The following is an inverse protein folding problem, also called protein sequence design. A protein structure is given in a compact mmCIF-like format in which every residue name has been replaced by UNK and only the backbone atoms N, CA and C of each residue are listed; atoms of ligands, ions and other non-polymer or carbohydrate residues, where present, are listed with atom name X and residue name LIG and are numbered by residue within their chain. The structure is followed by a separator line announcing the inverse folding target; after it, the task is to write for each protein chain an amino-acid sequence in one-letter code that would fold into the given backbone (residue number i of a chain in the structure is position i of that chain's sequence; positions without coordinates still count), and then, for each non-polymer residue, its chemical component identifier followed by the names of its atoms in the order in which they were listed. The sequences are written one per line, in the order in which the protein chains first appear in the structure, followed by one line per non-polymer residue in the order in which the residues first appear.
data_IF_952075163458
#
_entry.id   IF_952075163458
#
_cell.length_a   1.000
_cell.length_b   1.000
_cell.length_c   1.000
_cell.angle_alpha   90.00
_cell.angle_beta   90.00
_cell.angle_gamma   90.00
#
_symmetry.space_group_name_H-M   'P 1'
#
loop_
_entity.id
_entity.type
_entity.pdbx_description
1 polymer ?
#
# COMPACT_ATOMS: atom_id res chain seq x y z
N UNK A 1 3.48 17.76 -34.41
CA UNK A 1 4.44 17.35 -35.08
C UNK A 1 5.32 16.40 -34.07
N UNK A 2 5.18 16.35 -33.02
CA UNK A 2 6.11 15.75 -32.14
C UNK A 2 6.06 13.88 -31.66
N UNK A 3 4.84 13.96 -31.49
CA UNK A 3 4.75 12.19 -31.04
C UNK A 3 5.38 11.25 -32.48
N UNK A 4 5.42 11.71 -33.80
CA UNK A 4 5.94 11.41 -34.65
C UNK A 4 8.03 10.53 -34.90
N UNK A 5 8.03 12.52 -34.23
CA UNK A 5 9.12 12.43 -34.42
C UNK A 5 9.83 11.02 -33.17
N UNK A 6 9.31 11.32 -32.40
CA UNK A 6 10.06 10.19 -30.94
C UNK A 6 9.72 8.55 -31.31
N UNK A 7 8.49 8.33 -32.78
CA UNK A 7 8.33 7.03 -33.33
C UNK A 7 9.21 6.37 -34.10
N UNK A 8 9.69 7.75 -35.00
CA UNK A 8 10.56 7.76 -35.82
C UNK A 8 12.55 7.18 -34.62
N UNK A 9 12.80 8.30 -33.77
CA UNK A 9 13.82 7.83 -33.28
C UNK A 9 13.86 6.96 -32.92
N UNK A 10 13.08 5.99 -32.17
CA UNK A 10 12.37 4.82 -31.53
C UNK A 10 12.61 3.80 -32.48
N UNK A 11 11.79 3.87 -33.69
CA UNK A 11 12.14 3.31 -34.73
C UNK A 11 14.04 2.97 -35.55
N UNK A 12 14.36 4.13 -35.58
CA UNK A 12 15.55 4.37 -35.91
C UNK A 12 16.79 3.67 -34.93
N UNK A 13 16.34 3.70 -33.69
CA UNK A 13 17.06 2.97 -32.51
C UNK A 13 16.78 0.98 -32.49
N UNK A 14 15.45 0.78 -33.25
CA UNK A 14 15.18 -0.67 -33.17
C UNK A 14 15.99 -1.04 -34.22
N UNK A 15 16.09 -0.40 -35.21
CA UNK A 15 16.49 -0.90 -36.74
C UNK A 15 18.18 -0.97 -36.38
N UNK A 16 18.78 0.01 -35.57
CA UNK A 16 20.35 0.50 -35.24
C UNK A 16 20.26 -1.22 -34.51
N UNK A 17 19.48 -1.15 -33.54
CA UNK A 17 19.85 -2.37 -32.66
C UNK A 17 19.46 -3.92 -32.95
N UNK A 18 18.35 -4.04 -33.63
CA UNK A 18 18.52 -5.29 -35.49
C UNK A 18 19.90 -5.24 -35.78
N UNK A 19 20.41 -4.36 -36.30
CA UNK A 19 21.31 -4.53 -37.48
C UNK A 19 22.17 -5.06 -36.69
N UNK A 20 22.78 -4.51 -35.64
CA UNK A 20 23.72 -4.96 -34.50
C UNK A 20 23.66 -6.12 -33.76
N UNK A 21 22.47 -6.67 -33.69
CA UNK A 21 22.50 -7.90 -32.98
C UNK A 21 23.11 -8.80 -34.56
N UNK A 22 23.02 -8.37 -35.68
CA UNK A 22 23.50 -9.35 -36.65
C UNK A 22 25.06 -9.89 -37.39
N UNK A 23 25.29 -8.37 -36.88
CA UNK A 23 26.68 -7.62 -36.95
C UNK A 23 27.91 -8.19 -35.67
N UNK A 24 28.32 -9.24 -35.34
CA UNK A 24 29.05 -9.50 -33.70
C UNK A 24 30.14 -8.89 -33.71
N UNK A 25 30.67 -7.45 -33.92
CA UNK A 25 31.76 -6.87 -33.46
C UNK A 25 31.76 -5.40 -33.28
N UNK A 26 31.19 -5.13 -32.06
CA UNK A 26 31.10 -3.67 -31.97
C UNK A 26 30.96 -3.51 -30.44
N UNK A 27 32.03 -2.79 -29.63
CA UNK A 27 32.36 -3.10 -27.94
C UNK A 27 31.42 -2.10 -27.23
N UNK A 28 31.18 -2.93 -26.63
CA UNK A 28 30.15 -2.36 -25.64
C UNK A 28 30.29 -0.72 -25.14
N UNK A 29 31.58 -0.26 -24.99
CA UNK A 29 31.35 1.48 -24.86
C UNK A 29 30.54 2.19 -26.07
N UNK A 30 30.28 1.91 -27.16
CA UNK A 30 29.87 2.22 -28.24
C UNK A 30 28.24 2.00 -28.46
N UNK A 31 27.79 1.15 -27.75
CA UNK A 31 26.28 0.81 -27.29
C UNK A 31 26.03 1.91 -26.54
N UNK A 32 26.39 2.10 -25.27
CA UNK A 32 26.64 2.81 -23.90
C UNK A 32 26.02 4.37 -24.49
N UNK A 33 27.41 4.92 -25.16
CA UNK A 33 27.34 6.33 -26.26
C UNK A 33 26.01 5.98 -27.00
N UNK A 34 25.44 5.56 -27.98
CA UNK A 34 24.42 5.72 -28.75
C UNK A 34 23.55 5.61 -27.92
N UNK A 35 22.72 4.94 -26.80
CA UNK A 35 21.86 4.73 -25.92
C UNK A 35 21.61 6.20 -25.12
N UNK A 36 22.43 6.29 -24.50
CA UNK A 36 22.95 7.89 -23.98
C UNK A 36 22.83 9.00 -24.61
N UNK A 37 23.01 9.00 -25.99
CA UNK A 37 22.79 10.17 -26.75
C UNK A 37 21.44 9.94 -27.58
N UNK A 38 20.61 8.93 -27.64
CA UNK A 38 19.30 8.99 -27.98
C UNK A 38 18.24 9.33 -26.86
N UNK A 39 18.60 8.80 -25.88
CA UNK A 39 17.69 9.11 -24.07
C UNK A 39 17.92 10.73 -24.20
N UNK A 40 19.08 11.33 -24.16
CA UNK A 40 19.75 12.84 -24.39
C UNK A 40 18.70 13.65 -25.21
N UNK A 41 18.28 12.90 -26.87
CA UNK A 41 17.92 13.42 -27.44
C UNK A 41 16.21 13.74 -27.10
N UNK A 42 15.62 12.77 -26.76
CA UNK A 42 13.90 12.17 -26.17
C UNK A 42 13.99 12.89 -24.67
N UNK A 43 14.95 13.30 -24.00
CA UNK A 43 14.90 14.29 -23.01
C UNK A 43 15.11 15.56 -23.02
N UNK A 44 15.95 15.87 -24.51
CA UNK A 44 15.73 17.12 -24.72
C UNK A 44 14.10 17.93 -25.51
N UNK A 45 13.79 17.21 -26.08
CA UNK A 45 12.52 17.43 -26.76
C UNK A 45 11.15 17.32 -25.20
N UNK A 46 11.57 16.60 -24.77
CA UNK A 46 10.14 16.35 -23.51
C UNK A 46 10.19 17.53 -22.21
N UNK A 47 11.93 18.01 -22.34
CA UNK A 47 11.70 19.50 -21.49
C UNK A 47 10.88 20.38 -21.95
N UNK A 48 11.13 20.37 -23.08
CA UNK A 48 10.32 21.92 -23.78
C UNK A 48 8.51 21.71 -23.43
N UNK A 49 8.12 20.81 -22.70
CA UNK A 49 6.47 20.40 -22.73
C UNK A 49 6.35 20.47 -21.49
N UNK A 50 6.77 21.34 -20.67
CA UNK A 50 6.63 21.47 -19.11
C UNK A 50 7.72 20.61 -18.01
N UNK A 51 8.30 21.26 -16.67
CA UNK A 51 8.80 20.80 -15.81
C UNK A 51 8.96 18.85 -15.55
N UNK A 52 9.54 18.45 -16.14
CA UNK A 52 9.88 16.82 -16.09
C UNK A 52 11.45 16.90 -15.87
N UNK A 53 11.34 16.26 -14.56
CA UNK A 53 12.83 15.74 -14.27
C UNK A 53 13.04 14.30 -14.62
N UNK A 54 13.67 14.50 -15.47
CA UNK A 54 14.29 12.97 -15.89
C UNK A 54 15.37 12.73 -14.78
N UNK A 55 15.50 11.29 -13.98
CA UNK A 55 16.42 11.10 -13.59
C UNK A 55 17.31 9.76 -14.51
N UNK A 56 18.32 10.06 -13.92
CA UNK A 56 19.57 9.31 -14.76
C UNK A 56 19.32 7.43 -14.19
N UNK A 57 19.67 7.26 -14.93
CA UNK A 57 19.27 5.38 -15.30
C UNK A 57 20.88 5.22 -15.51
N UNK A 58 21.91 4.77 -14.43
CA UNK A 58 23.04 4.42 -14.06
C UNK A 58 22.80 2.82 -14.08
N UNK A 59 23.54 1.97 -14.70
CA UNK A 59 24.26 0.75 -14.73
C UNK A 59 23.16 -0.55 -14.90
N UNK A 60 22.97 -0.96 -16.01
CA UNK A 60 23.20 -2.54 -16.14
C UNK A 60 24.12 -2.97 -16.54
N UNK A 61 24.67 -4.49 -15.46
CA UNK A 61 25.52 -5.56 -15.83
C UNK A 61 25.17 -6.20 -16.10
N UNK A 62 25.53 -6.49 -17.24
CA UNK A 62 25.28 -7.94 -18.18
C UNK A 62 26.51 -8.91 -17.46
N UNK A 63 26.64 -10.06 -16.97
CA UNK A 63 27.41 -10.66 -17.00
C UNK A 63 27.30 -12.32 -17.35
N UNK A 64 27.93 -12.35 -18.73
CA UNK A 64 27.91 -13.69 -19.50
C UNK A 64 28.46 -14.97 -18.48
N UNK A 65 27.39 -15.81 -18.62
CA UNK A 65 27.96 -17.69 -18.25
C UNK A 65 27.73 -18.57 -18.87
N UNK A 66 28.01 -19.74 -19.12
CA UNK A 66 28.19 -20.77 -19.62
C UNK A 66 27.20 -21.69 -18.57
N UNK A 67 26.46 -22.51 -19.41
CA UNK A 67 25.51 -23.93 -18.99
C UNK A 67 24.96 -23.95 -17.55
N UNK A 68 23.65 -24.05 -17.60
CA UNK A 68 22.71 -25.09 -16.55
C UNK A 68 22.38 -24.72 -15.17
N UNK A 69 21.23 -23.48 -14.64
CA UNK A 69 20.35 -23.68 -14.21
C UNK A 69 20.05 -21.98 -13.83
N UNK A 70 18.85 -21.65 -14.16
CA UNK A 70 18.05 -20.69 -14.05
C UNK A 70 17.42 -20.38 -12.62
N UNK A 71 18.26 -19.28 -12.36
CA UNK A 71 17.80 -18.90 -10.70
C UNK A 71 17.30 -17.33 -11.35
N UNK A 72 16.12 -17.42 -10.79
CA UNK A 72 15.32 -16.19 -11.26
C UNK A 72 15.59 -15.40 -9.57
N UNK A 73 16.50 -14.48 -10.10
CA UNK A 73 16.95 -13.43 -9.02
C UNK A 73 15.89 -12.25 -9.50
N UNK A 74 15.47 -12.01 -7.78
CA UNK A 74 14.53 -11.29 -7.87
C UNK A 74 14.65 -10.00 -7.10
N UNK A 75 14.91 -9.21 -8.11
CA UNK A 75 15.56 -7.91 -7.39
C UNK A 75 15.02 -7.34 -6.37
N UNK A 76 15.77 -7.13 -5.38
CA UNK A 76 15.21 -6.75 -3.75
C UNK A 76 14.90 -5.19 -3.96
N UNK A 77 13.61 -5.03 -4.41
CA UNK A 77 13.00 -3.50 -4.41
C UNK A 77 13.70 -3.08 -3.16
N UNK A 78 14.94 -2.13 -3.30
CA UNK A 78 14.77 -0.86 -2.07
C UNK A 78 14.01 -0.27 -2.09
N UNK A 79 13.20 -0.18 -0.50
CA UNK A 79 12.43 0.63 -0.19
C UNK A 79 13.20 1.48 0.21
N UNK A 80 13.09 2.90 -0.73
CA UNK A 80 14.12 4.34 -0.39
C UNK A 80 13.27 5.12 0.69
N UNK A 81 13.00 5.07 1.84
CA UNK A 81 12.87 5.73 3.09
C UNK A 81 12.75 7.42 2.59
N UNK A 82 11.81 7.97 2.32
CA UNK A 82 11.54 9.41 1.44
C UNK A 82 11.90 10.32 2.37
N UNK A 83 11.36 10.01 3.92
CA UNK A 83 11.32 11.26 4.66
C UNK A 83 11.10 10.72 5.96
N UNK A 84 11.57 11.24 7.13
CA UNK A 84 11.49 11.18 8.37
C UNK A 84 10.36 11.79 8.86
N UNK A 85 9.68 11.79 8.62
CA UNK A 85 8.10 12.44 8.78
C UNK A 85 8.04 12.40 10.81
N UNK A 86 9.09 13.81 11.20
CA UNK A 86 8.42 13.65 12.58
C UNK A 86 7.24 14.47 12.97
N UNK A 87 6.14 14.04 12.87
CA UNK A 87 4.99 14.64 12.79
C UNK A 87 4.81 15.25 14.25
N UNK A 88 5.27 16.44 14.48
CA UNK A 88 4.92 17.56 15.24
C UNK A 88 3.42 17.58 15.52
N UNK A 89 2.97 16.97 16.39
CA UNK A 89 1.75 17.64 16.90
C UNK A 89 1.83 19.20 16.85
N UNK A 90 0.98 19.70 16.05
CA UNK A 90 1.36 21.21 16.20
C UNK A 90 0.02 21.67 17.11
N UNK A 91 -0.75 20.73 17.44
CA UNK A 91 -2.21 21.49 18.39
C UNK A 91 -2.78 20.25 18.87
N UNK A 92 -3.08 20.08 19.85
CA UNK A 92 -3.45 18.94 20.76
C UNK A 92 -4.92 19.04 21.03
N UNK A 93 -5.94 18.30 19.81
CA UNK A 93 -7.04 18.21 20.60
C UNK A 93 -7.30 17.30 21.96
N UNK A 94 -7.43 18.17 22.97
CA UNK A 94 -7.90 17.20 24.21
C UNK A 94 -9.45 16.70 24.14
N UNK A 95 -9.67 15.43 23.65
CA UNK A 95 -10.90 15.20 23.71
C UNK A 95 -10.39 14.13 25.25
N UNK A 96 -11.31 15.30 26.45
CA UNK A 96 -11.66 14.51 27.64
C UNK A 96 -12.70 13.87 27.67
N UNK A 97 -13.11 12.57 26.87
CA UNK A 97 -14.04 11.78 26.97
C UNK A 97 -13.91 10.72 27.49
N UNK A 98 -14.80 10.65 28.72
CA UNK A 98 -14.69 9.27 29.87
C UNK A 98 -15.17 7.97 29.36
N UNK A 99 -15.82 8.20 28.08
CA UNK A 99 -16.53 7.18 27.57
C UNK A 99 -15.74 6.66 26.40
N UNK A 100 -15.88 5.77 26.21
CA UNK A 100 -15.05 4.72 25.31
C UNK A 100 -16.34 4.75 23.85
N UNK A 101 -15.75 5.15 22.69
CA UNK A 101 -16.66 5.88 21.55
C UNK A 101 -16.59 5.76 20.03
N UNK A 102 -17.17 6.10 19.63
CA UNK A 102 -16.82 6.67 17.87
C UNK A 102 -17.10 8.51 18.40
N UNK A 103 -16.38 9.35 17.82
CA UNK A 103 -16.16 10.45 17.89
C UNK A 103 -16.22 10.82 16.14
N UNK A 104 -17.21 12.12 15.56
CA UNK A 104 -16.58 12.65 14.32
C UNK A 104 -15.79 13.96 14.95
N UNK A 105 -14.74 14.50 14.73
CA UNK A 105 -13.99 15.44 14.60
C UNK A 105 -14.25 16.68 13.53
N UNK A 106 -14.78 17.53 13.31
CA UNK A 106 -14.16 18.83 12.44
C UNK A 106 -12.77 19.16 12.65
N UNK A 107 -12.13 18.93 11.89
CA UNK A 107 -10.60 19.57 12.13
C UNK A 107 -10.86 20.84 12.01
N UNK A 108 -11.44 21.71 10.75
CA UNK A 108 -11.61 23.14 10.66
C UNK A 108 -12.37 24.20 11.49
N UNK A 109 -13.48 23.58 12.51
CA UNK A 109 -14.17 24.20 13.40
C UNK A 109 -14.10 23.49 14.56
N UNK A 110 -12.96 22.64 15.03
CA UNK A 110 -12.42 21.71 16.00
C UNK A 110 -13.61 21.58 16.79
N UNK A 111 -14.79 21.07 16.28
CA UNK A 111 -16.06 20.46 16.67
C UNK A 111 -15.91 19.45 17.06
N UNK A 112 -16.29 18.80 18.22
CA UNK A 112 -16.60 17.18 18.39
C UNK A 112 -17.62 16.87 18.74
N UNK A 113 -18.21 15.92 17.83
CA UNK A 113 -20.07 15.49 17.27
C UNK A 113 -19.63 13.88 17.75
N UNK A 114 -19.99 13.19 19.10
CA UNK A 114 -19.96 12.44 19.58
C UNK A 114 -20.90 11.57 18.73
N UNK A 115 -20.51 10.01 18.08
CA UNK A 115 -21.29 8.97 17.18
C UNK A 115 -22.08 8.08 18.04
N UNK A 116 -21.81 7.35 18.66
CA UNK A 116 -21.64 6.52 19.36
C UNK A 116 -21.06 6.41 21.06
N UNK A 117 -21.61 5.90 21.50
CA UNK A 117 -21.31 5.44 22.68
C UNK A 117 -21.02 3.85 23.10
N UNK A 118 -20.07 3.02 22.38
CA UNK A 118 -19.67 1.55 22.37
C UNK A 118 -18.31 1.52 23.30
N UNK A 119 -18.34 0.74 23.92
CA UNK A 119 -17.11 0.18 24.55
C UNK A 119 -16.14 -0.79 23.41
N UNK A 120 -15.24 -0.66 23.54
CA UNK A 120 -13.96 -1.21 22.83
C UNK A 120 -14.72 -1.62 20.99
N UNK A 121 -14.26 -0.51 20.40
CA UNK A 121 -14.23 0.17 18.63
C UNK A 121 -12.81 0.09 18.97
N UNK A 122 -11.96 -0.87 17.79
CA UNK A 122 -10.50 -0.86 17.48
C UNK A 122 -10.31 -0.60 15.72
N UNK A 123 -11.45 -1.35 15.23
CA UNK A 123 -10.74 -1.00 13.83
C UNK A 123 -12.61 -0.13 13.35
N UNK A 124 -12.16 0.84 12.85
CA UNK A 124 -13.53 1.69 11.74
C UNK A 124 -13.13 2.17 10.68
N UNK A 125 -13.42 2.05 9.35
CA UNK A 125 -13.76 2.57 8.30
C UNK A 125 -14.84 2.73 7.94
N UNK A 126 -15.09 3.95 7.04
CA UNK A 126 -16.28 4.44 6.43
C UNK A 126 -16.27 4.43 4.83
N UNK A 127 -17.57 4.25 4.55
CA UNK A 127 -17.81 4.05 3.02
C UNK A 127 -19.43 4.68 2.74
N UNK A 128 -19.39 5.83 1.82
CA UNK A 128 -20.47 6.17 1.66
C UNK A 128 -21.80 6.44 2.63
N UNK A 129 -21.31 7.31 3.75
CA UNK A 129 -22.18 7.75 4.89
C UNK A 129 -22.37 6.71 5.79
N UNK A 130 -21.36 5.34 5.56
CA UNK A 130 -21.80 4.36 6.19
C UNK A 130 -20.65 3.95 7.20
N UNK A 131 -20.92 3.60 8.63
CA UNK A 131 -19.52 3.09 9.04
C UNK A 131 -19.53 1.78 9.62
N UNK A 132 -18.23 0.80 9.10
CA UNK A 132 -17.94 -0.07 9.08
C UNK A 132 -17.11 -0.43 10.69
N UNK A 133 -17.32 -1.47 11.64
CA UNK A 133 -16.38 -1.11 13.23
C UNK A 133 -16.60 -2.58 13.57
N UNK A 134 -15.41 -2.69 14.31
CA UNK A 134 -15.54 -3.69 15.18
C UNK A 134 -15.89 -3.41 16.43
N UNK A 135 -16.94 -3.90 17.37
CA UNK A 135 -17.01 -4.00 18.72
C UNK A 135 -18.13 -5.47 19.31
N UNK A 136 -16.98 -5.88 20.36
CA UNK A 136 -17.68 -6.98 21.39
C UNK A 136 -17.61 -8.24 20.65
N UNK A 137 -16.53 -8.22 19.25
CA UNK A 137 -15.85 -9.57 18.89
C UNK A 137 -17.05 -9.64 17.53
N UNK A 138 -17.68 -8.61 16.98
CA UNK A 138 -18.81 -8.83 15.64
C UNK A 138 -18.33 -7.41 15.03
N UNK A 139 -18.27 -7.41 14.12
CA UNK A 139 -18.63 -6.52 12.73
C UNK A 139 -19.94 -6.31 12.80
N UNK A 140 -19.85 -4.97 12.73
CA UNK A 140 -21.10 -4.05 13.12
C UNK A 140 -21.60 -2.84 11.89
N UNK A 141 -22.34 -2.64 11.20
CA UNK A 141 -22.62 -1.15 10.33
C UNK A 141 -23.26 0.01 10.91
N UNK A 142 -23.28 0.68 10.85
CA UNK A 142 -23.76 1.84 11.70
C UNK A 142 -24.26 2.92 10.16
N UNK A 143 -25.18 3.35 9.97
CA UNK A 143 -25.77 4.28 8.95
C UNK A 143 -26.87 4.92 9.38
N UNK A 144 -27.46 6.29 8.76
CA UNK A 144 -28.52 7.02 8.80
C UNK A 144 -29.51 6.81 8.05
N UNK A 145 -30.98 6.50 8.52
CA UNK A 145 -31.82 6.30 7.62
C UNK A 145 -32.93 7.38 8.03
N UNK A 146 -32.82 8.25 7.04
CA UNK A 146 -33.71 9.66 7.84
C UNK A 146 -33.64 10.20 8.84
N UNK A 147 -33.71 10.20 9.83
CA UNK A 147 -33.42 10.97 11.16
C UNK A 147 -32.69 9.59 12.10
N UNK A 148 -33.01 8.59 11.44
CA UNK A 148 -32.80 7.39 12.79
C UNK A 148 -31.23 6.45 12.76
N UNK A 149 -30.42 6.27 13.76
CA UNK A 149 -29.75 5.87 13.34
C UNK A 149 -30.00 3.84 13.45
N UNK A 150 -29.50 3.24 12.44
CA UNK A 150 -29.51 2.06 12.42
C UNK A 150 -28.21 1.51 12.51
N UNK A 151 -28.46 0.21 13.51
CA UNK A 151 -26.81 -0.08 13.83
C UNK A 151 -27.20 -1.77 13.62
N UNK A 152 -26.65 -2.25 12.55
CA UNK A 152 -26.72 -3.98 12.14
C UNK A 152 -25.16 -4.69 12.34
N UNK A 153 -25.98 -5.95 13.05
CA UNK A 153 -24.13 -6.64 12.90
C UNK A 153 -24.14 -7.63 12.24
N UNK A 154 -23.04 -7.77 11.67
CA UNK A 154 -22.20 -8.67 10.06
C UNK A 154 -22.14 -9.60 10.88
N UNK A 155 -22.41 -10.80 9.73
CA UNK A 155 -22.83 -12.25 10.51
C UNK A 155 -20.78 -13.12 9.99
N UNK A 156 -20.04 -11.99 10.57
CA UNK A 156 -18.75 -12.89 10.25
C UNK A 156 -17.83 -13.54 11.09
N UNK A 157 -17.35 -14.97 11.03
CA UNK A 157 -16.78 -15.53 12.04
C UNK A 157 -15.27 -14.94 12.48
N UNK A 158 -15.15 -15.57 13.20
CA UNK A 158 -13.47 -15.41 14.07
C UNK A 158 -12.97 -14.02 14.23
N UNK A 159 -14.48 -12.75 14.17
CA UNK A 159 -13.80 -11.63 14.81
C UNK A 159 -13.25 -11.47 16.25
N UNK A 160 -12.03 -10.90 16.23
CA UNK A 160 -11.18 -10.42 17.49
C UNK A 160 -11.91 -8.93 18.15
N UNK A 161 -11.98 -9.03 19.53
CA UNK A 161 -12.41 -7.88 20.43
C UNK A 161 -11.33 -6.68 19.17
N UNK A 162 -10.36 -6.96 19.17
CA UNK A 162 -9.24 -6.08 18.92
C UNK A 162 -8.75 -5.84 17.12
N UNK A 163 -10.04 -6.25 16.58
CA UNK A 163 -9.82 -6.33 15.20
C UNK A 163 -9.98 -5.01 14.11
N UNK A 164 -9.18 -4.70 13.62
CA UNK A 164 -9.38 -3.67 12.29
C UNK A 164 -9.89 -3.67 11.05
N UNK A 165 -10.44 -2.91 10.56
CA UNK A 165 -11.33 -3.09 9.69
C UNK A 165 -11.12 -2.45 8.39
N UNK A 166 -11.09 -3.12 7.25
CA UNK A 166 -11.08 -2.08 5.61
C UNK A 166 -12.37 -2.52 5.09
N UNK A 167 -12.51 -1.61 3.98
CA UNK A 167 -13.48 -1.82 2.81
C UNK A 167 -13.28 -1.80 1.38
N UNK A 168 -13.88 -2.65 0.41
CA UNK A 168 -13.62 -1.77 -1.15
C UNK A 168 -14.59 -1.45 -1.40
N UNK A 169 -15.65 -1.61 -1.01
CA UNK A 169 -16.96 -1.11 -1.20
C UNK A 169 -17.76 -2.68 -1.61
N UNK A 170 -16.99 -3.89 -1.69
CA UNK A 170 -17.98 -4.55 -2.50
C UNK A 170 -17.33 -5.80 -1.30
N UNK A 171 -16.38 -6.09 -0.58
CA UNK A 171 -16.12 -6.76 0.83
C UNK A 171 -15.54 -5.95 1.98
N UNK A 172 -15.53 -7.07 2.88
CA UNK A 172 -14.79 -6.18 4.34
C UNK A 172 -14.04 -7.02 4.39
N UNK A 173 -12.86 -6.55 4.78
CA UNK A 173 -11.31 -7.33 5.11
C UNK A 173 -11.39 -6.81 6.75
N UNK A 174 -10.77 -7.81 7.63
CA UNK A 174 -10.90 -7.31 8.84
C UNK A 174 -9.71 -8.54 9.36
N UNK A 175 -8.73 -7.86 10.11
CA UNK A 175 -7.71 -8.49 11.08
C UNK A 175 -8.38 -9.58 12.24
N UNK A 176 -7.70 -10.43 12.57
CA UNK A 176 -8.05 -11.22 13.74
C UNK A 176 -6.74 -11.62 14.77
N UNK A 177 -6.39 -11.34 15.71
CA UNK A 177 -5.17 -11.33 16.33
C UNK A 177 -5.32 -12.23 17.06
N UNK A 178 -6.48 -12.38 17.36
CA UNK A 178 -6.70 -13.63 18.38
C UNK A 178 -6.12 -14.96 17.46
N UNK A 179 -7.19 -15.33 16.38
CA UNK A 179 -6.92 -16.24 15.54
C UNK A 179 -5.99 -16.08 14.34
N UNK A 180 -5.40 -15.15 14.13
CA UNK A 180 -3.58 -14.93 13.24
C UNK A 180 -4.24 -15.27 11.60
N UNK A 181 -4.91 -14.03 11.77
CA UNK A 181 -5.55 -14.02 10.31
C UNK A 181 -6.19 -13.07 9.47
N UNK A 182 -6.51 -12.98 8.57
CA UNK A 182 -6.66 -11.80 7.61
C UNK A 182 -8.40 -12.06 7.28
N UNK A 183 -9.63 -11.96 6.95
CA UNK A 183 -10.69 -12.53 6.58
C UNK A 183 -11.07 -11.55 5.53
N UNK A 184 -11.62 -11.59 4.19
CA UNK A 184 -12.23 -10.99 3.47
C UNK A 184 -13.79 -11.81 3.20
N UNK A 185 -14.95 -11.02 3.60
CA UNK A 185 -15.97 -11.41 4.06
C UNK A 185 -16.83 -10.45 2.85
N UNK A 186 -18.26 -10.97 2.38
CA UNK A 186 -19.27 -9.63 1.71
C UNK A 186 -20.30 -9.18 3.16
N UNK A 187 -21.05 -8.26 2.70
CA UNK A 187 -21.94 -7.85 3.61
C UNK A 187 -22.87 -8.67 4.46
N UNK A 188 -23.05 -9.55 4.12
CA UNK A 188 -24.09 -10.26 4.56
C UNK A 188 -23.09 -11.34 5.57
N UNK A 189 -21.80 -11.64 5.62
CA UNK A 189 -20.70 -12.02 6.54
C UNK A 189 -20.31 -13.53 5.94
N UNK A 190 -20.88 -13.80 4.55
CA UNK A 190 -19.82 -15.00 3.77
C UNK A 190 -18.69 -14.69 3.48
N UNK A 191 -17.74 -15.76 3.81
CA UNK A 191 -16.56 -15.76 4.16
C UNK A 191 -16.01 -15.97 2.24
N UNK A 192 -15.14 -14.98 1.63
CA UNK A 192 -14.68 -15.30 0.33
C UNK A 192 -13.25 -15.84 0.66
N UNK A 193 -12.29 -15.35 1.28
CA UNK A 193 -11.36 -16.26 1.73
C UNK A 193 -10.46 -15.63 3.38
N UNK A 194 -10.01 -16.90 4.00
CA UNK A 194 -8.90 -15.94 5.32
C UNK A 194 -7.60 -16.56 4.63
N UNK A 195 -6.71 -15.78 4.84
CA UNK A 195 -5.36 -15.51 5.10
C UNK A 195 -4.99 -15.96 6.72
N UNK A 196 -4.27 -17.19 6.74
CA UNK A 196 -3.70 -17.71 7.71
C UNK A 196 -2.63 -18.52 7.84
N UNK A 197 -1.28 -17.82 7.71
CA UNK A 197 -0.18 -18.71 8.08
C UNK A 197 0.24 -17.86 9.40
N UNK A 198 0.78 -19.21 10.40
CA UNK A 198 1.26 -18.52 11.65
C UNK A 198 2.64 -18.40 11.69
N UNK A 199 3.72 -18.39 10.70
CA UNK A 199 4.56 -18.31 10.34
C UNK A 199 4.93 -17.06 10.16
N UNK A 200 4.31 -16.11 9.00
CA UNK A 200 3.84 -14.99 8.58
C UNK A 200 3.33 -13.71 9.07
N UNK A 201 2.02 -14.15 10.04
CA UNK A 201 0.81 -13.67 10.62
C UNK A 201 0.97 -13.74 12.06
N UNK A 202 1.96 -13.24 13.44
CA UNK A 202 1.84 -13.28 14.46
C UNK A 202 0.62 -12.79 14.88
N UNK A 203 0.55 -11.50 14.98
CA UNK A 203 -0.24 -10.51 15.32
C UNK A 203 -0.57 -9.37 14.48
N UNK A 204 -2.38 -9.96 13.71
CA UNK A 204 -2.35 -8.82 12.93
C UNK A 204 -2.88 -8.04 13.17
N UNK A 205 -2.71 -6.72 13.32
CA UNK A 205 -2.76 -5.08 13.49
C UNK A 205 -3.56 -4.66 12.20
N UNK A 206 -3.25 -3.24 12.17
CA UNK A 206 -3.76 -2.49 11.05
C UNK A 206 -3.75 -2.47 9.80
N UNK A 207 -5.02 -2.35 9.07
CA UNK A 207 -5.23 -3.57 7.67
C UNK A 207 -5.73 -1.90 6.80
N UNK A 208 -4.90 -2.21 5.71
CA UNK A 208 -5.55 -0.95 4.45
C UNK A 208 -5.30 -1.70 3.03
N UNK A 209 -6.30 -1.28 2.13
CA UNK A 209 -6.42 -1.90 1.13
C UNK A 209 -5.53 -0.80 -0.09
N UNK A 210 -5.46 -1.38 -1.30
CA UNK A 210 -4.44 -1.24 -2.68
C UNK A 210 -5.52 -0.88 -3.34
N UNK A 211 -5.24 -0.02 -4.57
CA UNK A 211 -6.40 0.50 -5.63
C UNK A 211 -6.88 -1.17 -6.45
N UNK A 212 -5.54 -2.16 -6.45
CA UNK A 212 -5.87 -3.12 -7.04
C UNK A 212 -6.48 -4.29 -5.83
N UNK A 213 -6.92 -3.91 -4.91
CA UNK A 213 -7.46 -5.22 -3.55
C UNK A 213 -6.47 -5.36 -3.25
N UNK A 214 -5.18 -5.67 -3.13
CA UNK A 214 -4.24 -5.74 -1.89
C UNK A 214 -3.97 -5.41 -0.99
N UNK A 215 -3.83 -6.72 0.37
CA UNK A 215 -4.33 -5.94 1.43
C UNK A 215 -3.64 -6.02 2.20
N UNK A 216 -2.49 -4.48 2.86
CA UNK A 216 -1.77 -4.59 3.70
C UNK A 216 -1.84 -4.37 5.25
N UNK A 217 -1.49 -5.11 6.12
CA UNK A 217 -1.68 -5.82 7.34
C UNK A 217 -0.41 -5.70 7.97
N UNK A 218 -0.42 -4.96 9.35
CA UNK A 218 0.70 -5.36 10.02
C UNK A 218 0.63 -6.17 11.12
N UNK A 219 2.04 -7.05 10.91
CA UNK A 219 2.21 -7.98 11.83
C UNK A 219 3.16 -8.12 12.77
N UNK A 220 2.97 -7.90 14.10
CA UNK A 220 3.78 -7.85 14.99
C UNK A 220 5.43 -6.89 14.72
N UNK A 221 6.19 -7.59 13.87
CA UNK A 221 7.28 -6.55 13.19
C UNK A 221 7.35 -6.43 11.84
N UNK A 222 6.08 -6.46 11.31
CA UNK A 222 6.15 -6.75 9.87
C UNK A 222 4.85 -6.11 9.06
N UNK A 223 4.81 -5.42 7.89
CA UNK A 223 3.75 -5.09 6.91
C UNK A 223 3.81 -6.39 6.31
N UNK A 224 2.88 -6.65 5.53
CA UNK A 224 2.70 -8.08 4.75
C UNK A 224 1.30 -7.80 3.93
N UNK A 225 1.93 -7.86 2.62
CA UNK A 225 1.54 -7.79 1.84
C UNK A 225 0.31 -8.63 0.72
N UNK A 226 -0.85 -9.19 0.73
CA UNK A 226 -1.24 -10.31 0.79
C UNK A 226 -2.13 -9.75 -0.49
N UNK A 227 -2.15 -10.35 -1.41
CA UNK A 227 -2.73 -10.88 -2.73
C UNK A 227 -4.59 -11.00 -2.65
N UNK A 228 -4.73 -9.86 -3.71
CA UNK A 228 -6.64 -10.03 -3.67
C UNK A 228 -7.15 -11.20 -3.43
N UNK A 229 -6.59 -12.28 -3.52
CA UNK A 229 -7.53 -13.61 -3.29
C UNK A 229 -7.29 -14.44 -1.81
N UNK A 230 -5.83 -13.86 -1.60
CA UNK A 230 -5.89 -14.15 -0.46
C UNK A 230 -4.71 -15.53 0.11
N UNK A 231 -4.41 -15.53 -1.65
CA UNK A 231 -3.36 -16.99 -1.23
C UNK A 231 -2.13 -16.91 -1.45
N UNK A 232 -1.41 -15.63 -1.85
CA UNK A 232 -0.54 -15.25 -1.79
C UNK A 232 0.13 -14.07 -0.96
N UNK A 233 1.36 -13.89 -0.62
CA UNK A 233 1.50 -12.91 0.13
C UNK A 233 3.32 -12.10 0.22
N UNK A 234 3.45 -11.31 0.39
CA UNK A 234 4.51 -11.33 0.72
C UNK A 234 4.98 -10.05 1.58
N UNK A 235 5.96 -9.73 2.39
CA UNK A 235 6.63 -9.24 3.50
C UNK A 235 7.70 -7.93 3.05
N UNK A 236 6.81 -6.92 2.94
CA UNK A 236 7.19 -5.65 2.10
C UNK A 236 7.98 -4.34 3.18
N UNK A 237 8.12 -4.56 4.51
CA UNK A 237 8.12 -3.63 5.66
C UNK A 237 8.75 -4.65 6.99
N UNK A 238 9.83 -4.92 7.45
CA UNK A 238 10.34 -6.02 8.29
C UNK A 238 11.17 -4.70 9.76
N UNK A 239 12.15 -5.27 10.13
CA UNK A 239 12.69 -4.64 11.28
C UNK A 239 13.96 -3.93 10.65
N UNK A 240 14.73 -5.01 9.75
CA UNK A 240 15.75 -3.85 9.01
C UNK A 240 14.97 -2.63 8.01
N UNK A 241 13.88 -2.47 7.89
CA UNK A 241 13.90 -1.42 7.42
C UNK A 241 12.81 -0.19 8.23
N UNK A 242 13.99 -0.48 9.84
CA UNK A 242 13.23 0.39 10.80
C UNK A 242 11.96 0.42 11.06
N UNK A 243 11.07 -1.22 11.10
CA UNK A 243 9.83 -1.02 11.38
C UNK A 243 10.01 -1.92 12.60
N UNK A 244 9.51 -0.76 13.59
CA UNK A 244 9.47 -1.10 15.34
C UNK A 244 8.24 -1.43 16.06
N UNK A 245 7.63 -2.24 16.43
CA UNK A 245 5.93 -2.16 17.33
C UNK A 245 5.23 -1.35 16.31
N UNK A 246 4.93 -1.74 14.79
CA UNK A 246 3.90 -0.95 14.48
C UNK A 246 2.52 -1.38 14.66
N UNK A 247 1.69 -0.03 14.70
CA UNK A 247 0.29 -0.44 15.56
C UNK A 247 -0.85 -0.25 14.31
N UNK A 248 -0.64 1.19 13.03
CA UNK A 248 -1.52 1.18 12.87
C UNK A 248 -0.80 1.55 11.53
N UNK A 249 -1.69 1.27 10.27
CA UNK A 249 -1.56 1.43 9.01
C UNK A 249 -2.62 2.34 7.93
N UNK A 250 -2.10 3.01 6.85
CA UNK A 250 -3.04 4.00 5.56
C UNK A 250 -2.16 3.64 4.68
N UNK A 251 -3.03 3.15 3.50
CA UNK A 251 -2.40 3.52 2.37
C UNK A 251 -3.44 4.62 1.62
N UNK A 252 -2.75 5.40 0.57
CA UNK A 252 -3.31 6.51 0.08
C UNK A 252 -3.37 6.01 -0.94
N UNK A 253 -4.29 5.62 -1.81
CA UNK A 253 -4.80 5.38 -3.16
C UNK A 253 -4.37 6.00 -4.58
N UNK A 254 -4.46 7.75 -3.91
CA UNK A 254 -4.01 8.89 -4.99
C UNK A 254 -2.44 8.81 -4.71
N UNK A 255 -2.04 8.85 -4.37
CA UNK A 255 0.03 9.01 -4.22
C UNK A 255 0.85 7.64 -4.31
N UNK A 256 0.03 6.55 -4.26
CA UNK A 256 0.23 5.16 -4.12
C UNK A 256 1.88 5.25 -3.00
N UNK A 257 1.05 5.42 -1.74
CA UNK A 257 2.25 6.39 -0.37
C UNK A 257 1.50 5.29 0.92
N UNK A 258 2.36 4.18 1.85
CA UNK A 258 1.61 3.67 2.35
C UNK A 258 2.65 4.80 3.81
N UNK A 259 1.42 4.85 4.96
CA UNK A 259 2.12 5.49 6.01
C UNK A 259 1.88 4.28 6.90
N UNK A 260 2.69 3.95 7.65
CA UNK A 260 2.90 3.14 8.99
C UNK A 260 3.21 3.59 10.21
N UNK A 261 2.19 3.72 11.35
CA UNK A 261 2.30 4.72 12.57
C UNK A 261 2.98 3.01 13.58
N UNK A 262 3.85 3.69 14.39
CA UNK A 262 4.92 2.69 15.14
C UNK A 262 4.88 2.99 16.52
N UNK A 263 4.45 2.15 17.73
CA UNK A 263 4.79 2.75 19.05
C UNK A 263 6.10 3.61 19.63
N UNK A 264 5.42 4.82 20.44
CA UNK A 264 6.41 5.46 20.67
C UNK A 264 6.82 6.95 19.85
N UNK A 265 5.74 7.16 18.93
CA UNK A 265 5.16 8.71 18.50
C UNK A 265 6.12 8.96 16.93
N UNK A 266 6.45 7.54 16.53
CA UNK A 266 7.07 7.46 15.12
C UNK A 266 6.13 6.96 14.41
N UNK A 267 6.15 8.12 12.96
CA UNK A 267 5.50 7.24 11.37
C UNK A 267 6.50 7.71 10.43
N UNK A 268 6.22 6.53 9.54
CA UNK A 268 6.93 6.55 8.69
C UNK A 268 6.20 6.42 6.99
N UNK A 269 6.46 7.47 6.07
CA UNK A 269 5.82 7.20 5.05
C UNK A 269 7.02 6.67 3.29
N UNK A 270 6.01 5.69 3.03
CA UNK A 270 6.85 5.04 2.25
C UNK A 270 6.32 5.05 0.62
N UNK A 271 6.53 5.17 0.16
CA UNK A 271 6.16 5.24 -1.52
C UNK A 271 6.34 3.46 -2.01
N UNK A 272 4.95 3.19 -2.20
CA UNK A 272 5.08 1.82 -2.90
C UNK A 272 5.39 1.82 -4.26
N UNK A 273 6.70 1.16 -5.19
CA UNK A 273 6.25 0.85 -6.40
C UNK A 273 5.38 0.01 -6.51
N UNK A 274 5.06 0.53 -7.74
CA UNK A 274 3.68 -0.80 -8.10
C UNK A 274 3.93 -2.04 -7.80
N UNK A 275 2.94 -2.53 -7.98
CA UNK A 275 2.98 -4.66 -7.55
C UNK A 275 3.26 -4.66 -9.35
N UNK A 276 4.22 -5.10 -9.78
CA UNK A 276 4.40 -6.08 -10.74
C UNK A 276 4.67 -7.67 -10.32
#
# INVERSE_FOLDING_TARGET
MSVKLIEQDLANAEEFIQSYLEENKVSTRVIISKINESVENITKHVKNWGNISCFEVNKAVLRERKKKQAQIIIPTIQTKTIENITARLQDTIQTRTKTRGIDRIDIKDRKIQKLIHHFGCFGLEELNGRLIFCSESRLKMKYFRSSTIIIVSINAPNVSKFSYVATNGKNIYYTSPLGKSVTCCDFQGAVQWTFNDENVMKNPLGISLANDNFVFVISDDSVILISPCGKQHRTLLCLSDGLYDPQALYYDKTRDMLLVAQKKEKAFLYKIDRFR
#
